data_IF_065572791194
#
_entry.id   IF_065572791194
#
_cell.length_a   1.000
_cell.length_b   1.000
_cell.length_c   1.000
_cell.angle_alpha   90.00
_cell.angle_beta   90.00
_cell.angle_gamma   90.00
#
_symmetry.space_group_name_H-M   'P 1'
#
loop_
_entity.id
_entity.type
_entity.pdbx_description
1 polymer ?
#
# COMPACT_ATOMS: atom_id res chain seq x y z
N UNK A 1 51.28 -17.57 -15.90
CA UNK A 1 51.20 -18.65 -16.28
C UNK A 1 51.87 -19.29 -14.76
N UNK A 2 50.42 -20.16 -14.62
CA UNK A 2 50.62 -20.86 -13.41
C UNK A 2 50.43 -20.32 -12.02
N UNK A 3 50.29 -20.88 -11.19
CA UNK A 3 49.22 -22.26 -10.68
C UNK A 3 48.66 -22.13 -9.24
N UNK A 4 47.29 -22.60 -8.77
CA UNK A 4 47.10 -23.26 -8.06
C UNK A 4 46.21 -22.03 -6.97
N UNK A 5 45.06 -21.83 -6.56
CA UNK A 5 44.33 -22.30 -5.36
C UNK A 5 43.09 -22.87 -5.86
N UNK A 6 42.74 -24.29 -5.97
CA UNK A 6 41.59 -25.15 -5.45
C UNK A 6 41.13 -25.07 -4.33
N UNK A 7 39.86 -24.40 -4.60
CA UNK A 7 38.94 -24.02 -3.18
C UNK A 7 37.68 -24.49 -3.55
N UNK A 8 36.97 -25.57 -3.22
CA UNK A 8 35.37 -25.86 -2.87
C UNK A 8 34.17 -25.99 -4.14
N UNK A 9 34.25 -26.96 -4.48
CA UNK A 9 32.87 -27.60 -4.65
C UNK A 9 31.74 -26.26 -4.63
N UNK A 10 31.23 -25.54 -5.28
CA UNK A 10 30.21 -24.73 -5.27
C UNK A 10 29.20 -24.79 -6.07
N UNK A 11 28.37 -25.93 -5.06
CA UNK A 11 26.71 -26.27 -4.96
C UNK A 11 26.23 -25.83 -6.47
N UNK A 12 25.59 -26.89 -7.22
CA UNK A 12 24.84 -26.42 -8.23
C UNK A 12 23.82 -26.02 -7.86
N UNK A 13 23.04 -24.86 -8.17
CA UNK A 13 22.13 -24.36 -7.97
C UNK A 13 21.78 -23.12 -7.11
N UNK A 14 21.68 -22.03 -7.32
CA UNK A 14 21.28 -21.20 -6.79
C UNK A 14 21.63 -20.05 -8.45
N UNK A 15 21.09 -20.21 -9.40
CA UNK A 15 20.31 -18.69 -9.78
C UNK A 15 19.74 -17.92 -9.59
N UNK A 16 20.04 -16.75 -8.68
CA UNK A 16 19.15 -15.89 -7.75
C UNK A 16 17.96 -15.68 -9.17
N UNK A 17 16.89 -16.14 -8.84
CA UNK A 17 16.07 -15.01 -9.97
C UNK A 17 16.12 -13.76 -9.04
N UNK A 18 16.59 -12.79 -9.77
CA UNK A 18 16.40 -11.80 -9.51
C UNK A 18 14.76 -10.95 -9.69
N UNK A 19 14.33 -10.57 -8.68
CA UNK A 19 12.80 -10.19 -9.00
C UNK A 19 12.74 -8.77 -9.72
N UNK A 20 11.91 -8.76 -10.53
CA UNK A 20 11.58 -7.21 -11.43
C UNK A 20 10.28 -7.26 -10.76
N UNK A 21 10.48 -6.60 -9.94
CA UNK A 21 8.97 -6.13 -8.96
C UNK A 21 9.18 -4.21 -8.91
N UNK A 22 9.08 -3.96 -9.82
CA UNK A 22 8.57 -2.95 -10.01
C UNK A 22 7.06 -2.22 -8.99
N UNK A 23 6.64 -3.29 -8.91
CA UNK A 23 4.82 -3.30 -7.96
C UNK A 23 5.21 -3.80 -6.69
N UNK A 24 4.79 -2.88 -5.80
CA UNK A 24 4.33 -3.65 -4.69
C UNK A 24 3.94 -5.00 -4.12
N UNK A 25 3.55 -5.06 -2.92
CA UNK A 25 3.08 -6.52 -2.28
C UNK A 25 1.54 -7.16 -2.97
N UNK A 26 1.36 -5.93 -3.60
CA UNK A 26 -0.58 -6.40 -4.12
C UNK A 26 -0.34 -6.25 -5.43
N UNK A 27 0.89 -6.08 -6.20
CA UNK A 27 0.57 -5.46 -7.62
C UNK A 27 0.07 -7.28 -8.08
N UNK A 28 0.49 -7.97 -8.17
CA UNK A 28 0.07 -9.30 -9.26
C UNK A 28 -0.90 -9.35 -8.78
N UNK A 29 -1.97 -9.60 -7.78
CA UNK A 29 -3.20 -9.87 -7.28
C UNK A 29 -4.10 -8.22 -7.92
N UNK A 30 -3.22 -7.69 -7.99
CA UNK A 30 -4.30 -6.24 -8.68
C UNK A 30 -4.33 -6.69 -10.03
N UNK A 31 -3.63 -7.04 -10.69
CA UNK A 31 -3.12 -7.43 -11.88
C UNK A 31 -4.05 -8.58 -12.22
N UNK A 32 -3.92 -10.01 -11.84
CA UNK A 32 -4.95 -10.89 -12.02
C UNK A 32 -6.26 -11.13 -11.67
N UNK A 33 -6.65 -10.24 -10.66
CA UNK A 33 -7.82 -9.96 -9.64
C UNK A 33 -8.99 -8.96 -10.63
N UNK A 34 -8.07 -8.05 -10.36
CA UNK A 34 -8.79 -6.62 -10.44
C UNK A 34 -8.25 -5.56 -11.85
N UNK A 35 -7.46 -6.51 -12.69
CA UNK A 35 -6.66 -5.29 -13.85
C UNK A 35 -7.93 -4.86 -15.08
N UNK A 36 -8.95 -5.64 -15.28
CA UNK A 36 -9.94 -5.07 -15.73
C UNK A 36 -11.16 -3.61 -14.86
N UNK A 37 -11.08 -3.44 -13.76
CA UNK A 37 -11.41 -3.13 -13.44
C UNK A 37 -11.43 -1.20 -13.41
N UNK A 38 -12.06 -0.53 -13.97
CA UNK A 38 -12.36 1.25 -13.97
C UNK A 38 -11.59 1.70 -12.95
N UNK A 39 -10.64 2.34 -13.38
CA UNK A 39 -9.62 3.02 -11.88
C UNK A 39 -10.69 4.22 -11.18
N UNK A 40 -10.15 4.91 -10.21
CA UNK A 40 -10.76 6.11 -9.32
C UNK A 40 -11.89 5.30 -8.97
N UNK A 41 -12.79 6.26 -8.10
CA UNK A 41 -13.73 5.97 -7.34
C UNK A 41 -13.62 4.96 -6.50
N UNK A 42 -12.22 4.21 -6.07
CA UNK A 42 -11.96 3.66 -5.08
C UNK A 42 -12.67 1.62 -5.65
N UNK A 43 -12.33 1.84 -6.95
CA UNK A 43 -13.68 0.70 -7.22
C UNK A 43 -12.48 -0.54 -7.21
N UNK A 44 -11.09 -0.23 -7.83
CA UNK A 44 -9.54 -1.50 -7.68
C UNK A 44 -9.78 -1.62 -6.33
N UNK A 45 -9.77 -0.79 -5.25
CA UNK A 45 -9.92 -1.23 -3.67
C UNK A 45 -11.12 -2.18 -3.08
N UNK A 46 -12.13 -1.81 -4.07
CA UNK A 46 -13.50 -2.50 -3.34
C UNK A 46 -13.56 -3.96 -3.83
N UNK A 47 -12.79 -3.93 -5.64
CA UNK A 47 -12.54 -5.43 -6.20
C UNK A 47 -11.29 -6.17 -5.59
N UNK A 48 -10.77 -5.59 -4.87
CA UNK A 48 -9.16 -6.60 -3.75
C UNK A 48 -10.36 -6.90 -2.53
N UNK A 49 -10.98 -6.19 -1.94
CA UNK A 49 -11.70 -6.45 -0.85
C UNK A 49 -12.78 -7.46 -1.05
N UNK A 50 -13.52 -8.01 -2.20
CA UNK A 50 -14.65 -8.86 -2.66
C UNK A 50 -13.67 -10.04 -2.81
N UNK A 51 -12.70 -9.70 -3.79
CA UNK A 51 -11.93 -10.87 -4.09
C UNK A 51 -10.40 -11.52 -2.97
N UNK A 52 -11.14 -10.86 -1.50
CA UNK A 52 -9.35 -10.53 -0.28
C UNK A 52 -9.61 -12.33 0.17
N UNK A 53 -9.98 -13.34 -0.24
CA UNK A 53 -9.86 -14.55 0.19
C UNK A 53 -9.31 -15.02 -1.07
N UNK A 54 -8.93 -14.94 -2.41
CA UNK A 54 -8.53 -14.95 -3.63
C UNK A 54 -7.03 -14.71 -3.61
N UNK A 55 -6.44 -13.45 -2.61
CA UNK A 55 -5.22 -12.53 -2.52
C UNK A 55 -4.38 -13.63 -2.14
N UNK A 56 -3.33 -12.99 -2.51
CA UNK A 56 -1.88 -13.83 -1.94
C UNK A 56 -1.92 -13.49 -0.16
N UNK A 57 -0.83 -14.69 0.06
CA UNK A 57 -0.72 -14.27 1.92
C UNK A 57 0.13 -12.76 1.91
N UNK A 58 0.59 -12.34 1.64
CA UNK A 58 1.47 -11.13 1.66
C UNK A 58 0.29 -10.48 1.52
N UNK A 59 0.11 -10.01 0.61
CA UNK A 59 -1.14 -8.82 0.26
C UNK A 59 -2.43 -8.80 1.45
N UNK A 60 -2.90 -10.20 1.48
CA UNK A 60 -3.75 -10.43 2.80
C UNK A 60 -3.27 -9.55 3.83
N UNK A 61 -1.92 -9.68 4.86
CA UNK A 61 -1.26 -9.25 5.73
C UNK A 61 -1.17 -8.18 5.54
N UNK A 62 -0.52 -7.56 4.39
CA UNK A 62 -0.32 -5.90 4.00
C UNK A 62 -1.98 -5.23 4.04
N UNK A 63 -3.26 -5.97 3.35
CA UNK A 63 -4.22 -5.46 3.76
C UNK A 63 -5.29 -5.13 5.03
N UNK A 64 -4.84 -6.60 5.92
CA UNK A 64 -4.83 -6.38 7.31
C UNK A 64 -4.54 -4.84 8.05
N UNK A 65 -2.95 -4.98 8.08
CA UNK A 65 -2.61 -4.01 8.21
C UNK A 65 -2.78 -2.38 7.90
N UNK A 66 -2.96 -1.94 6.57
CA UNK A 66 -3.64 -0.77 6.07
C UNK A 66 -4.92 -0.82 6.45
N UNK A 67 -5.61 -1.91 7.09
CA UNK A 67 -7.06 -1.21 7.64
C UNK A 67 -6.81 -0.85 9.26
N UNK A 68 -6.01 -1.27 9.88
CA UNK A 68 -5.40 -1.37 11.33
C UNK A 68 -4.58 0.43 11.19
N UNK A 69 -3.85 0.63 10.25
CA UNK A 69 -3.45 2.06 10.21
C UNK A 69 -4.35 2.79 9.76
N UNK A 70 -5.65 2.65 8.72
CA UNK A 70 -6.45 3.78 8.38
C UNK A 70 -7.93 3.65 9.06
N UNK A 71 -7.77 2.92 10.42
CA UNK A 71 -8.72 2.95 11.50
C UNK A 71 -7.52 4.20 12.46
N UNK A 72 -6.99 4.03 12.39
CA UNK A 72 -5.67 4.81 13.54
C UNK A 72 -5.74 6.57 12.77
N UNK A 73 -5.76 6.43 11.54
CA UNK A 73 -5.76 7.82 11.21
C UNK A 73 -7.04 8.20 11.61
N UNK A 74 -8.02 7.82 11.08
CA UNK A 74 -9.31 8.01 10.87
C UNK A 74 -10.03 8.50 12.42
N UNK A 75 -9.40 7.95 13.76
CA UNK A 75 -9.28 8.13 15.34
C UNK A 75 -8.70 9.54 15.42
N UNK A 76 -7.56 9.71 15.12
CA UNK A 76 -6.32 10.68 15.22
C UNK A 76 -7.17 11.94 14.41
N UNK A 77 -7.55 11.87 13.30
CA UNK A 77 -7.79 12.70 12.26
C UNK A 77 -9.14 13.30 12.98
N UNK A 78 -10.60 12.74 13.38
CA UNK A 78 -11.91 12.40 13.13
C UNK A 78 -12.15 14.12 13.07
N UNK A 79 -11.66 14.65 14.08
CA UNK A 79 -12.29 16.81 14.08
C UNK A 79 -11.92 17.09 13.61
N UNK A 80 -10.97 17.09 12.92
CA UNK A 80 -10.04 17.89 11.74
C UNK A 80 -10.36 17.35 10.51
N UNK A 81 -11.04 16.42 10.06
CA UNK A 81 -11.46 15.86 8.98
C UNK A 81 -13.11 16.21 8.66
N UNK A 82 -14.01 16.24 9.90
CA UNK A 82 -15.35 16.87 10.68
C UNK A 82 -15.10 17.63 9.84
N UNK A 83 -14.17 18.65 10.73
CA UNK A 83 -14.20 20.72 10.68
C UNK A 83 -13.69 21.09 9.01
N UNK A 84 -12.74 20.54 9.11
CA UNK A 84 -12.35 21.08 7.65
C UNK A 84 -12.67 19.96 5.85
N UNK A 85 -13.15 19.02 6.34
CA UNK A 85 -13.30 18.38 5.12
C UNK A 85 -14.60 17.65 5.27
N UNK A 86 -15.84 17.85 5.98
CA UNK A 86 -16.88 17.42 5.97
C UNK A 86 -18.16 17.40 4.99
N UNK A 87 -17.59 18.63 4.07
CA UNK A 87 -18.25 18.54 2.51
C UNK A 87 -17.61 17.65 1.94
N UNK A 88 -17.05 17.15 1.74
CA UNK A 88 -16.37 16.45 0.42
C UNK A 88 -16.72 15.21 0.22
N UNK A 89 -17.40 15.39 -0.84
CA UNK A 89 -18.06 14.30 -1.87
C UNK A 89 -17.12 12.83 -1.45
N UNK A 90 -17.36 11.37 -1.33
CA UNK A 90 -16.48 10.55 -1.42
C UNK A 90 -16.33 10.17 -2.69
N UNK A 91 -14.75 9.83 -2.93
CA UNK A 91 -14.82 8.97 -4.10
C UNK A 91 -13.69 10.27 -4.98
N UNK A 92 -13.05 9.57 -5.80
CA UNK A 92 -12.24 11.19 -6.91
C UNK A 92 -10.46 11.52 -6.18
N UNK A 93 -10.70 10.73 -4.88
CA UNK A 93 -9.39 10.97 -3.74
C UNK A 93 -9.50 12.50 -3.20
N UNK A 94 -11.08 12.98 -3.58
CA UNK A 94 -11.22 14.67 -2.53
C UNK A 94 -10.92 14.85 -1.12
N UNK A 95 -11.68 13.84 -0.80
CA UNK A 95 -10.84 13.68 0.92
C UNK A 95 -9.50 13.90 1.30
N UNK A 96 -8.83 13.02 -0.13
CA UNK A 96 -7.24 12.86 0.22
C UNK A 96 -6.85 14.09 0.35
N UNK A 97 -7.48 14.78 -1.13
CA UNK A 97 -6.78 16.14 -1.04
C UNK A 97 -7.05 17.29 -0.56
N UNK A 98 -8.13 17.18 0.44
CA UNK A 98 -8.42 18.00 1.50
C UNK A 98 -7.52 18.34 2.51
N UNK A 99 -7.54 16.92 2.68
CA UNK A 99 -6.58 16.52 4.36
C UNK A 99 -4.80 17.06 4.21
N UNK A 100 -4.37 16.79 2.55
CA UNK A 100 -3.47 17.22 1.98
C UNK A 100 -3.04 18.87 2.19
N UNK A 101 -4.05 19.93 1.63
CA UNK A 101 -4.14 20.85 1.64
C UNK A 101 -4.66 21.37 2.67
N UNK A 102 -5.36 20.58 3.97
CA UNK A 102 -4.99 21.36 5.49
C UNK A 102 -4.02 20.96 6.26
N UNK A 103 -3.34 20.23 5.79
CA UNK A 103 -2.30 19.36 6.78
C UNK A 103 -1.89 19.99 7.53
N UNK A 104 -1.17 21.47 7.33
CA UNK A 104 -0.79 22.41 8.53
C UNK A 104 -1.76 22.49 9.63
N UNK A 105 -3.51 22.65 9.47
CA UNK A 105 -4.22 22.82 10.24
C UNK A 105 -4.74 21.96 11.41
N UNK A 106 -3.93 20.51 10.85
CA UNK A 106 -4.05 19.14 11.48
C UNK A 106 -3.45 19.01 12.88
N UNK A 107 -3.82 18.14 13.94
CA UNK A 107 -2.54 17.87 14.95
C UNK A 107 -1.31 16.89 14.56
N UNK A 108 -0.73 17.52 15.11
CA UNK A 108 0.63 16.42 15.15
C UNK A 108 0.63 14.95 14.76
N UNK A 109 -0.19 14.56 16.02
CA UNK A 109 -0.88 12.94 16.22
C UNK A 109 -1.57 12.83 14.45
N UNK A 110 -2.89 13.70 14.01
CA UNK A 110 -2.84 13.04 12.62
C UNK A 110 -2.21 12.97 11.74
N UNK A 111 -0.99 14.33 11.55
CA UNK A 111 0.05 14.45 10.87
C UNK A 111 0.67 13.09 10.77
N UNK A 112 1.34 12.47 11.75
CA UNK A 112 1.79 11.24 12.32
C UNK A 112 1.48 9.98 11.35
N UNK A 113 -0.19 9.55 12.09
CA UNK A 113 -0.58 8.80 11.13
C UNK A 113 -0.69 8.95 9.63
N UNK A 114 -1.19 10.28 8.87
CA UNK A 114 -1.08 10.55 7.71
C UNK A 114 0.43 10.07 7.15
N UNK A 115 1.23 10.50 7.53
CA UNK A 115 2.61 9.75 7.23
C UNK A 115 2.67 8.48 7.44
N UNK A 116 2.28 7.30 8.17
CA UNK A 116 1.92 6.09 8.39
C UNK A 116 1.45 5.43 7.19
N UNK A 117 -0.38 6.42 7.06
CA UNK A 117 -1.11 5.67 5.76
C UNK A 117 -0.15 5.70 4.44
N UNK A 118 0.46 6.98 4.54
CA UNK A 118 1.15 7.62 3.32
C UNK A 118 2.05 6.16 2.78
N UNK A 119 2.89 5.42 3.63
CA UNK A 119 3.92 4.33 3.26
C UNK A 119 3.62 3.28 2.99
N UNK A 120 2.34 3.14 3.78
CA UNK A 120 1.67 2.04 3.61
C UNK A 120 0.82 1.65 2.26
N UNK A 121 0.37 2.80 1.91
CA UNK A 121 -0.24 3.02 0.06
C UNK A 121 1.14 2.93 -0.98
N UNK A 122 2.39 3.42 -0.35
CA UNK A 122 3.81 3.07 -1.23
C UNK A 122 3.71 1.71 -1.54
N UNK A 123 4.13 0.94 -0.90
CA UNK A 123 3.85 0.04 -0.22
C UNK A 123 2.68 -1.64 -1.08
N UNK A 124 1.54 -0.88 -1.12
CA UNK A 124 0.76 -1.38 -1.90
C UNK A 124 0.62 -1.64 -3.31
N UNK A 125 1.09 -0.55 -4.16
CA UNK A 125 0.56 -0.58 -5.34
C UNK A 125 2.18 -1.04 -6.21
#
# INVERSE_FOLDING_TARGET
MGKYVLACMMVLGFSSFAQPGGGGVCAKDRETLCGNVEHGGGKVAQCMKDNQDKLSPECKAHMEKAKETMKEVREACHDEMQKFCGDMKPGKGRMMKCMKENKEKFSAACQEEMASAKEMRKKRK
#
